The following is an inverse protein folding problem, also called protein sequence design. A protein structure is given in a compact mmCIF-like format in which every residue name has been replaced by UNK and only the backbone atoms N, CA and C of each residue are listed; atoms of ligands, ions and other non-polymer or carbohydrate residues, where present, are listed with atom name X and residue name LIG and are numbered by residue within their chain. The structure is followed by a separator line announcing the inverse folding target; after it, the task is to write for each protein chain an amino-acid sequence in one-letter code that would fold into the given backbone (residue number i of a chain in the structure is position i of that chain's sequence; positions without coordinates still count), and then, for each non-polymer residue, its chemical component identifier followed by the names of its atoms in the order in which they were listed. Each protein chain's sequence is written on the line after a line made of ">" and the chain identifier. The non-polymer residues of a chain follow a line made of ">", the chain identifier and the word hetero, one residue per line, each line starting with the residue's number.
data_IF_849120344690
#
_entry.id   IF_849120344690
#
_cell.length_a   1.000
_cell.length_b   1.000
_cell.length_c   1.000
_cell.angle_alpha   90.00
_cell.angle_beta   90.00
_cell.angle_gamma   90.00
#
_symmetry.space_group_name_H-M   'P 1'
#
loop_
_entity.id
_entity.type
_entity.pdbx_description
1 polymer ?
#
# COMPACT_ATOMS: atom_id res chain seq x y z
N UNK A 1 -22.30 -4.77 6.15
CA UNK A 1 -21.74 -3.16 6.11
C UNK A 1 -20.79 -2.99 6.64
N UNK A 2 -19.50 -2.44 6.42
CA UNK A 2 -18.45 -2.14 7.56
C UNK A 2 -18.71 -0.45 7.00
N UNK A 3 -19.18 0.21 8.14
CA UNK A 3 -19.13 1.35 8.03
C UNK A 3 -17.48 2.41 9.19
N UNK A 4 -16.66 2.28 8.31
CA UNK A 4 -15.66 3.71 9.18
C UNK A 4 -16.31 5.33 9.12
N UNK A 5 -16.16 5.29 10.86
CA UNK A 5 -15.87 6.45 11.01
C UNK A 5 -14.67 7.13 11.82
N UNK A 6 -13.92 8.05 10.81
CA UNK A 6 -12.82 8.93 10.90
C UNK A 6 -13.10 9.92 11.19
N UNK A 7 -13.07 10.51 12.04
CA UNK A 7 -13.50 12.05 12.43
C UNK A 7 -14.41 12.87 11.96
N UNK A 8 -15.48 12.20 10.69
CA UNK A 8 -16.37 12.36 10.16
C UNK A 8 -16.96 11.31 9.83
N UNK A 9 -18.25 10.98 10.48
CA UNK A 9 -19.54 9.59 10.53
C UNK A 9 -19.46 9.61 8.52
N UNK A 10 -18.98 8.91 7.85
CA UNK A 10 -19.41 8.42 7.27
C UNK A 10 -20.24 7.35 6.87
N UNK A 11 -21.51 7.64 6.95
CA UNK A 11 -22.34 6.19 6.74
C UNK A 11 -23.63 6.76 5.44
N UNK A 12 -23.22 5.64 4.47
CA UNK A 12 -24.21 5.86 3.80
C UNK A 12 -25.53 5.81 3.57
N UNK A 13 -26.11 5.42 4.76
CA UNK A 13 -27.48 5.37 5.04
C UNK A 13 -27.55 6.28 6.47
N UNK A 14 -28.34 7.75 6.41
CA UNK A 14 -28.57 8.70 7.18
C UNK A 14 -29.21 8.32 8.29
N UNK A 15 -30.34 7.35 8.39
CA UNK A 15 -30.96 6.80 9.50
C UNK A 15 -30.50 6.51 10.72
N UNK A 16 -29.13 4.91 10.00
CA UNK A 16 -28.46 4.35 10.72
C UNK A 16 -27.24 5.62 11.23
N UNK A 17 -27.13 6.07 10.60
CA UNK A 17 -25.88 7.06 11.18
C UNK A 17 -26.19 7.78 12.71
N UNK A 18 -27.82 8.94 12.10
CA UNK A 18 -28.47 9.61 13.07
C UNK A 18 -28.70 8.68 14.64
N UNK A 19 -29.39 7.53 14.08
CA UNK A 19 -29.35 6.81 15.02
C UNK A 19 -27.85 6.35 16.15
N UNK A 20 -27.00 6.01 15.69
CA UNK A 20 -25.70 5.33 15.97
C UNK A 20 -25.34 7.02 17.02
N UNK A 21 -24.91 7.97 16.62
CA UNK A 21 -24.85 9.34 17.04
C UNK A 21 -25.74 9.89 18.22
N UNK A 22 -26.77 9.59 18.23
CA UNK A 22 -27.80 9.41 19.20
C UNK A 22 -27.74 8.68 20.50
N UNK A 23 -27.07 7.52 20.19
CA UNK A 23 -26.85 6.60 21.55
C UNK A 23 -25.55 6.49 21.73
N UNK A 24 -24.75 6.90 20.84
CA UNK A 24 -23.29 6.56 21.11
C UNK A 24 -22.95 8.43 20.99
N UNK A 25 -22.64 8.62 22.53
CA UNK A 25 -22.39 10.08 22.29
C UNK A 25 -20.87 10.36 22.48
N UNK A 26 -19.90 9.20 22.25
CA UNK A 26 -18.35 9.08 22.64
C UNK A 26 -18.20 8.77 20.98
N UNK A 27 -19.25 8.31 19.87
CA UNK A 27 -18.69 8.37 18.70
C UNK A 27 -17.96 10.20 18.01
N UNK A 28 -18.66 10.94 18.76
CA UNK A 28 -18.70 12.62 18.50
C UNK A 28 -17.56 12.97 19.21
N UNK A 29 -16.74 12.35 20.35
CA UNK A 29 -15.69 12.95 20.39
C UNK A 29 -14.33 12.62 20.51
N UNK A 30 -14.42 11.34 19.42
CA UNK A 30 -12.26 10.79 19.02
C UNK A 30 -11.94 11.62 18.82
N UNK A 31 -11.31 12.90 18.91
CA UNK A 31 -10.55 13.21 17.35
C UNK A 31 -9.03 12.90 18.04
N UNK A 32 -8.83 11.68 18.86
CA UNK A 32 -7.45 10.55 18.32
C UNK A 32 -6.89 10.66 17.12
N UNK A 33 -6.15 10.88 16.72
CA UNK A 33 -5.76 10.49 15.08
C UNK A 33 -5.44 9.00 14.99
N UNK A 34 -4.68 8.54 16.42
CA UNK A 34 -4.23 7.08 16.78
C UNK A 34 -5.55 6.24 17.00
N UNK A 35 -6.81 6.36 16.79
CA UNK A 35 -8.29 5.41 17.49
C UNK A 35 -9.10 5.23 15.96
N UNK A 36 -9.07 4.29 15.66
CA UNK A 36 -10.75 4.19 14.65
C UNK A 36 -11.35 3.20 15.43
N UNK A 37 -12.73 3.71 15.05
CA UNK A 37 -14.02 3.26 15.65
C UNK A 37 -14.76 2.62 14.28
N UNK A 38 -15.32 1.18 14.41
CA UNK A 38 -15.43 0.67 13.30
C UNK A 38 -17.09 -0.06 13.58
N UNK A 39 -18.02 0.21 13.08
CA UNK A 39 -19.68 0.20 12.89
C UNK A 39 -19.99 -0.78 12.17
N UNK A 40 -20.01 -2.43 12.62
CA UNK A 40 -20.11 -3.23 11.79
C UNK A 40 -21.74 -3.39 11.60
N UNK A 41 -22.53 -4.28 10.95
CA UNK A 41 -23.96 -4.34 11.06
C UNK A 41 -24.29 -5.65 10.55
N UNK A 42 -25.26 -6.57 11.33
CA UNK A 42 -24.76 -8.04 11.24
C UNK A 42 -26.07 -8.03 10.54
N UNK A 43 -26.45 -9.36 10.00
CA UNK A 43 -28.26 -9.65 9.63
C UNK A 43 -28.22 -10.51 10.73
N UNK A 44 -29.55 -11.49 10.83
CA UNK A 44 -29.89 -12.02 11.84
C UNK A 44 -29.14 -13.02 11.88
N UNK A 45 -28.94 -13.43 10.74
CA UNK A 45 -27.92 -15.03 10.69
C UNK A 45 -26.67 -14.72 11.29
N UNK A 46 -25.96 -14.12 11.33
CA UNK A 46 -24.75 -13.55 11.73
C UNK A 46 -24.49 -13.69 13.48
N UNK A 47 -25.09 -14.13 14.65
CA UNK A 47 -25.15 -13.32 15.33
C UNK A 47 -23.74 -13.78 16.36
N UNK A 48 -22.70 -14.91 16.03
CA UNK A 48 -21.79 -15.23 16.50
C UNK A 48 -20.77 -14.36 16.86
N UNK A 49 -20.87 -13.40 16.12
CA UNK A 49 -19.38 -11.66 16.39
C UNK A 49 -18.13 -12.46 16.34
N UNK A 50 -17.95 -13.88 15.93
CA UNK A 50 -16.36 -14.32 15.92
C UNK A 50 -15.51 -13.67 14.71
N UNK A 51 -16.20 -13.52 13.59
CA UNK A 51 -15.73 -12.30 12.60
C UNK A 51 -14.36 -11.84 12.66
N UNK A 52 -13.13 -11.91 12.59
CA UNK A 52 -12.03 -10.84 12.82
C UNK A 52 -12.29 -9.79 12.08
N UNK A 53 -12.27 -8.96 12.39
CA UNK A 53 -11.51 -7.62 11.36
C UNK A 53 -10.26 -7.14 11.29
N UNK A 54 -9.47 -7.78 10.09
CA UNK A 54 -8.20 -7.80 10.33
C UNK A 54 -8.31 -6.49 9.64
N UNK A 55 -7.81 -5.43 10.27
CA UNK A 55 -7.06 -4.00 9.22
C UNK A 55 -6.07 -4.02 9.84
N UNK A 56 -5.06 -3.87 8.31
CA UNK A 56 -3.20 -3.47 8.96
C UNK A 56 -2.90 -2.58 9.55
N UNK A 57 -2.39 -2.52 10.34
CA UNK A 57 -1.08 -1.20 10.97
C UNK A 57 -2.48 -0.71 11.89
N UNK A 58 -3.60 -1.62 11.94
CA UNK A 58 -4.63 -1.25 13.69
C UNK A 58 -4.81 -2.45 14.35
N UNK A 59 -5.05 -2.46 15.71
CA UNK A 59 -5.09 -3.42 16.62
C UNK A 59 -6.59 -3.52 17.16
N UNK A 60 -7.11 -4.60 16.75
CA UNK A 60 -8.61 -4.31 17.63
C UNK A 60 -8.52 -4.27 19.48
N UNK A 61 -8.81 -3.21 20.61
CA UNK A 61 -8.49 -3.06 21.54
C UNK A 61 -10.03 -3.55 22.37
N UNK A 62 -11.37 -3.23 21.62
CA UNK A 62 -12.76 -3.51 21.91
C UNK A 62 -13.75 -3.99 21.32
N UNK A 63 -14.88 -4.75 21.51
CA UNK A 63 -15.85 -5.32 20.95
C UNK A 63 -16.63 -5.33 21.63
N UNK A 64 -17.49 -4.44 20.94
CA UNK A 64 -19.49 -4.11 21.81
C UNK A 64 -20.21 -4.68 21.12
N UNK A 65 -21.10 -5.92 21.57
CA UNK A 65 -22.32 -5.83 20.38
C UNK A 65 -23.18 -5.34 21.04
N UNK A 66 -24.23 -4.36 20.25
CA UNK A 66 -25.46 -4.09 20.51
C UNK A 66 -26.99 -4.60 19.89
N UNK A 67 -27.87 -4.88 19.92
CA UNK A 67 -29.61 -5.16 20.29
C UNK A 67 -29.98 -4.09 19.47
N UNK A 68 -30.26 -3.29 18.57
CA UNK A 68 -31.44 -2.71 18.66
C UNK A 68 -32.91 -2.58 18.92
N UNK A 69 -33.41 -4.16 18.73
CA UNK A 69 -34.80 -4.55 18.86
C UNK A 69 -35.55 -3.96 17.46
N UNK A 70 -36.74 -3.43 17.27
CA UNK A 70 -37.41 -3.13 16.61
C UNK A 70 -37.00 -2.03 15.75
N UNK A 71 -36.55 -1.20 16.26
CA UNK A 71 -36.01 0.58 15.62
C UNK A 71 -35.36 0.18 14.45
N UNK A 72 -34.53 -0.53 14.17
CA UNK A 72 -33.58 -1.01 13.20
C UNK A 72 -33.55 -2.31 12.10
N UNK A 73 -33.95 -2.98 13.11
CA UNK A 73 -34.35 -4.97 12.68
C UNK A 73 -32.52 -5.26 12.32
N UNK A 74 -31.77 -5.17 13.23
CA UNK A 74 -30.32 -5.48 13.17
C UNK A 74 -29.77 -5.30 14.14
N UNK A 75 -28.76 -6.48 14.28
CA UNK A 75 -27.43 -6.25 15.56
C UNK A 75 -26.58 -5.29 14.57
N UNK A 76 -25.56 -4.55 15.78
CA UNK A 76 -24.45 -3.99 14.80
C UNK A 76 -23.81 -4.36 16.29
N UNK A 77 -21.76 -4.11 16.28
CA UNK A 77 -20.74 -4.48 16.48
C UNK A 77 -20.52 -2.44 16.77
N UNK A 78 -19.78 -2.19 17.61
CA UNK A 78 -18.90 -1.39 17.39
C UNK A 78 -17.20 -1.93 17.87
N UNK A 79 -16.48 -1.39 17.06
CA UNK A 79 -15.43 -2.30 17.57
C UNK A 79 -13.95 -1.01 17.63
N UNK A 80 -13.48 -0.90 18.14
CA UNK A 80 -12.04 0.05 18.95
C UNK A 80 -11.31 -0.65 18.44
N UNK A 81 -10.09 0.02 17.62
CA UNK A 81 -8.60 -0.30 17.25
C UNK A 81 -8.32 1.03 17.58
N UNK A 82 -6.56 0.28 17.89
CA UNK A 82 -5.37 1.99 18.58
C UNK A 82 -4.42 1.25 17.27
N UNK A 83 -3.63 2.12 17.01
CA UNK A 83 -3.17 2.28 15.71
C UNK A 83 -1.81 0.98 16.72
N UNK A 84 -1.47 -0.29 15.46
CA UNK A 84 0.47 -0.91 15.69
C UNK A 84 0.97 -0.07 15.92
N UNK A 85 1.98 0.36 16.76
CA UNK A 85 3.20 0.94 16.57
C UNK A 85 4.02 0.06 15.86
N UNK A 86 4.68 0.95 14.92
CA UNK A 86 5.16 0.21 13.88
C UNK A 86 6.27 1.16 13.66
N UNK A 87 7.77 0.46 13.59
CA UNK A 87 8.38 1.51 13.28
C UNK A 87 8.76 1.55 11.80
N UNK A 88 8.19 0.92 10.72
CA UNK A 88 8.18 1.63 9.56
C UNK A 88 7.59 2.62 9.38
N UNK A 89 8.20 2.80 8.32
CA UNK A 89 8.03 4.98 7.83
C UNK A 89 7.22 4.70 6.92
N UNK A 90 7.72 3.84 5.91
CA UNK A 90 6.87 4.18 4.50
C UNK A 90 6.00 2.57 4.81
N UNK A 91 5.19 2.66 3.30
CA UNK A 91 4.53 1.28 2.98
C UNK A 91 4.62 1.36 1.38
N UNK A 92 5.42 0.88 0.75
CA UNK A 92 5.35 1.16 -0.73
C UNK A 92 4.16 -0.31 -1.16
N UNK A 93 3.42 0.75 -2.34
CA UNK A 93 2.30 -0.38 -2.74
C UNK A 93 3.19 -0.16 -4.22
N UNK A 94 3.63 -1.60 -4.74
CA UNK A 94 3.42 -1.69 -6.05
C UNK A 94 2.36 -2.41 -6.98
N UNK A 95 2.07 -2.21 -7.90
CA UNK A 95 1.51 -2.65 -8.67
C UNK A 95 1.79 -3.12 -10.16
N UNK A 96 1.39 -4.73 -10.27
CA UNK A 96 2.10 -5.38 -11.30
C UNK A 96 1.08 -6.64 -11.68
N UNK A 97 1.09 -7.00 -13.02
CA UNK A 97 0.31 -7.33 -13.60
C UNK A 97 1.12 -8.69 -14.50
N UNK A 98 1.58 -10.08 -14.47
CA UNK A 98 2.66 -11.00 -15.49
C UNK A 98 3.31 -9.91 -15.95
N UNK A 99 4.33 -9.86 -14.99
CA UNK A 99 5.48 -8.69 -15.66
C UNK A 99 6.62 -9.34 -14.92
N UNK A 100 6.93 -10.37 -14.35
CA UNK A 100 7.52 -11.49 -14.21
C UNK A 100 9.01 -10.69 -14.52
N UNK A 101 10.14 -10.84 -15.76
CA UNK A 101 11.24 -10.10 -15.53
C UNK A 101 11.56 -8.30 -15.34
N UNK A 102 10.14 -7.86 -15.43
CA UNK A 102 10.37 -6.27 -14.78
C UNK A 102 10.25 -5.52 -13.60
N UNK A 103 9.56 -6.78 -12.54
CA UNK A 103 9.10 -6.55 -11.18
C UNK A 103 10.44 -7.64 -10.85
N UNK A 104 11.27 -8.33 -11.34
CA UNK A 104 12.22 -8.96 -10.80
C UNK A 104 13.13 -7.69 -10.25
N UNK A 105 13.59 -7.08 -11.27
CA UNK A 105 14.44 -6.01 -11.14
C UNK A 105 13.93 -4.50 -10.71
N UNK A 106 12.83 -4.71 -10.39
CA UNK A 106 12.24 -3.54 -9.46
C UNK A 106 12.45 -4.33 -7.96
N UNK A 107 12.44 -5.00 -7.96
CA UNK A 107 12.54 -5.83 -6.48
C UNK A 107 14.13 -5.73 -6.51
N UNK A 108 15.05 -5.81 -6.67
CA UNK A 108 16.64 -5.57 -6.94
C UNK A 108 16.48 -4.15 -6.43
N UNK A 109 16.14 -3.12 -7.44
CA UNK A 109 16.35 -1.34 -7.16
C UNK A 109 15.74 -1.14 -5.73
N UNK A 110 14.53 -2.10 -4.96
CA UNK A 110 14.59 -1.43 -3.77
C UNK A 110 15.09 -2.25 -2.88
N UNK A 111 15.93 -3.56 -3.17
CA UNK A 111 17.06 -3.77 -2.44
C UNK A 111 18.60 -3.01 -2.28
N UNK A 112 18.27 -2.03 -3.54
CA UNK A 112 19.71 -0.95 -3.16
C UNK A 112 19.39 0.04 -2.59
N UNK A 113 17.79 0.43 -1.98
CA UNK A 113 17.60 1.49 -1.25
C UNK A 113 18.90 1.76 -0.04
N UNK A 114 18.91 3.09 0.29
CA UNK A 114 20.11 3.37 1.04
C UNK A 114 19.36 3.64 2.44
N UNK A 115 17.75 3.31 2.72
CA UNK A 115 17.49 3.22 3.78
C UNK A 115 16.34 2.05 3.32
N UNK A 116 15.90 1.19 5.19
CA UNK A 116 15.40 -0.11 4.53
C UNK A 116 14.22 -0.25 5.68
N UNK A 117 13.67 1.17 6.25
CA UNK A 117 12.68 1.46 6.95
C UNK A 117 11.25 1.71 6.55
N UNK A 118 11.30 0.88 5.52
CA UNK A 118 9.57 0.26 4.75
C UNK A 118 9.69 -1.23 4.41
N UNK A 119 8.30 -1.24 4.07
CA UNK A 119 7.87 -2.50 3.86
C UNK A 119 7.37 -2.36 1.94
N UNK A 120 7.29 -3.54 1.27
CA UNK A 120 7.19 -3.90 0.17
C UNK A 120 5.74 -4.09 -0.03
N UNK A 121 4.42 -4.07 -0.30
CA UNK A 121 3.27 -4.68 -0.92
C UNK A 121 3.14 -4.63 -2.54
N UNK A 122 3.30 -6.10 -2.82
CA UNK A 122 3.04 -6.31 -3.70
C UNK A 122 1.81 -6.48 -4.50
N UNK A 123 1.00 -5.24 -4.75
CA UNK A 123 -0.39 -5.56 -5.84
C UNK A 123 -0.88 -6.15 -7.06
N UNK A 124 -0.69 -7.65 -6.57
CA UNK A 124 -0.72 -8.26 -7.95
C UNK A 124 -2.10 -8.31 -8.61
N UNK A 125 -2.38 -7.47 -10.11
CA UNK A 125 -3.34 -7.78 -10.33
C UNK A 125 -3.69 -9.32 -11.50
N UNK A 126 -3.90 -10.22 -10.84
CA UNK A 126 -4.11 -11.41 -11.13
C UNK A 126 -2.69 -12.24 -12.48
N UNK A 127 -1.84 -11.87 -11.83
CA UNK A 127 -0.30 -12.74 -12.49
C UNK A 127 -0.79 -14.28 -12.36
N UNK A 128 0.04 -15.11 -12.94
CA UNK A 128 -0.01 -16.26 -13.04
C UNK A 128 1.04 -16.91 -11.86
N UNK A 129 1.17 -18.13 -11.91
CA UNK A 129 1.72 -18.97 -10.86
C UNK A 129 4.02 -18.40 -10.87
N UNK A 130 4.16 -18.32 -12.03
CA UNK A 130 5.52 -18.03 -12.24
C UNK A 130 5.70 -16.86 -11.32
N UNK A 131 4.64 -16.01 -11.38
CA UNK A 131 5.55 -14.31 -10.49
C UNK A 131 5.50 -15.17 -9.17
N UNK A 132 3.94 -15.49 -8.17
CA UNK A 132 3.87 -16.44 -7.35
C UNK A 132 6.02 -16.91 -7.08
N UNK A 133 5.93 -18.27 -7.75
CA UNK A 133 7.00 -19.06 -7.41
C UNK A 133 8.53 -17.95 -7.83
N UNK A 134 8.57 -17.03 -8.71
CA UNK A 134 9.72 -15.82 -8.16
C UNK A 134 9.65 -15.55 -7.22
N UNK A 135 8.87 -14.68 -6.50
CA UNK A 135 8.52 -14.20 -5.43
C UNK A 135 9.00 -15.25 -4.31
N UNK A 136 8.78 -16.18 -4.27
CA UNK A 136 9.25 -17.46 -2.99
C UNK A 136 10.51 -17.50 -2.87
N UNK A 137 10.77 -17.39 -4.24
CA UNK A 137 12.16 -17.22 -4.54
C UNK A 137 13.38 -16.09 -3.73
N UNK A 138 13.04 -14.71 -4.06
CA UNK A 138 13.31 -13.61 -4.12
C UNK A 138 13.41 -13.25 -3.10
N UNK A 139 11.91 -12.96 -2.35
CA UNK A 139 11.96 -12.62 -0.97
C UNK A 139 12.59 -13.03 0.03
N UNK A 140 13.13 -13.94 0.39
CA UNK A 140 13.86 -14.62 1.41
C UNK A 140 15.55 -13.89 1.33
N UNK A 141 15.58 -13.21 -0.04
CA UNK A 141 16.99 -12.40 0.06
C UNK A 141 16.94 -11.16 -0.11
N UNK A 142 15.93 -10.34 0.27
CA UNK A 142 15.40 -8.85 0.27
C UNK A 142 15.76 -8.58 1.76
N UNK A 143 16.11 -7.15 2.34
CA UNK A 143 16.57 -6.86 3.89
C UNK A 143 15.08 -5.87 4.43
N UNK A 144 14.11 -6.40 3.26
CA UNK A 144 13.33 -5.59 4.02
C UNK A 144 11.83 -6.50 3.80
N UNK A 145 10.50 -6.22 4.67
CA UNK A 145 9.12 -6.66 4.61
C UNK A 145 9.17 -6.89 3.10
N UNK A 146 8.39 -8.11 2.62
CA UNK A 146 7.45 -7.89 1.26
C UNK A 146 6.46 -8.46 1.91
N UNK A 147 5.30 -8.25 1.56
CA UNK A 147 3.94 -8.51 1.31
C UNK A 147 3.49 -8.78 -0.20
N UNK A 148 2.77 -9.92 -0.58
CA UNK A 148 2.34 -10.53 -1.56
C UNK A 148 0.55 -10.27 -1.59
N UNK A 149 -0.17 -9.15 -1.91
CA UNK A 149 -0.98 -9.06 -1.84
C UNK A 149 -2.11 -9.31 -3.53
N UNK A 150 -2.84 -10.35 -3.78
CA UNK A 150 -3.27 -11.33 -4.94
C UNK A 150 -4.50 -11.41 -4.68
N UNK A 151 -5.01 -11.34 -6.46
CA UNK A 151 -6.09 -11.51 -6.62
C UNK A 151 -6.63 -12.28 -8.04
N UNK A 152 -7.58 -13.14 -7.84
CA UNK A 152 -7.70 -13.77 -9.43
C UNK A 152 -8.26 -12.88 -10.60
N UNK A 153 -7.48 -13.42 -11.81
CA UNK A 153 -7.64 -12.45 -12.79
C UNK A 153 -9.06 -12.29 -13.65
N UNK A 154 -9.60 -11.07 -13.13
CA UNK A 154 -10.79 -10.79 -13.80
C UNK A 154 -11.04 -9.71 -14.69
N UNK A 155 -9.65 -9.51 -15.71
CA UNK A 155 -9.90 -8.33 -16.38
C UNK A 155 -9.06 -7.25 -15.85
N UNK A 156 -8.63 -6.13 -16.48
CA UNK A 156 -7.39 -5.16 -15.91
C UNK A 156 -8.51 -4.15 -14.38
N UNK A 157 -8.25 -5.09 -13.24
CA UNK A 157 -8.81 -4.27 -12.24
C UNK A 157 -7.64 -3.87 -10.75
N UNK A 158 -6.71 -2.87 -11.67
CA UNK A 158 -5.39 -2.68 -10.90
C UNK A 158 -5.96 -1.62 -9.94
N UNK A 159 -7.52 -0.74 -9.97
CA UNK A 159 -7.79 -0.13 -8.51
C UNK A 159 -7.99 -0.73 -7.26
N UNK A 160 -8.66 -2.17 -7.76
CA UNK A 160 -9.05 -2.87 -6.63
C UNK A 160 -8.38 -3.67 -5.83
N UNK A 161 -7.33 -4.17 -6.75
CA UNK A 161 -5.90 -4.27 -6.58
C UNK A 161 -5.19 -3.68 -5.48
N UNK A 162 -4.65 -2.01 -5.90
CA UNK A 162 -4.06 -1.08 -5.01
C UNK A 162 -4.87 -1.01 -3.71
N UNK A 163 -6.67 -0.75 -3.29
CA UNK A 163 -6.86 -0.75 -2.65
C UNK A 163 -7.02 -1.88 -1.72
N UNK A 164 -6.68 -3.00 -1.81
CA UNK A 164 -6.20 -3.93 -1.23
C UNK A 164 -4.92 -4.06 -0.39
N UNK A 165 -4.07 -3.33 -1.40
CA UNK A 165 -2.78 -3.36 -1.00
C UNK A 165 -2.83 -2.06 0.05
N UNK A 166 -3.37 -0.83 -0.31
CA UNK A 166 -3.33 -0.14 0.76
C UNK A 166 -3.89 -0.35 2.24
N UNK A 167 -4.94 -1.50 2.33
CA UNK A 167 -5.31 -2.06 3.43
C UNK A 167 -4.80 -3.16 4.38
N UNK A 168 -3.50 -3.82 3.45
CA UNK A 168 -2.42 -4.56 3.65
C UNK A 168 -0.86 -3.97 4.43
N UNK A 169 -1.55 -2.18 3.96
CA UNK A 169 0.02 -1.25 4.49
C UNK A 169 0.07 -0.77 6.47
N UNK A 170 0.87 -1.00 6.69
CA UNK A 170 1.54 -1.27 7.97
C UNK A 170 2.28 0.83 8.27
N UNK A 171 2.48 0.86 7.57
CA UNK A 171 3.14 2.76 7.39
C UNK A 171 1.70 3.79 7.07
N UNK A 172 1.91 4.52 8.09
CA UNK A 172 0.75 6.32 8.01
C UNK A 172 1.48 6.56 6.42
N UNK A 173 2.58 6.46 5.84
CA UNK A 173 3.53 7.05 4.65
C UNK A 173 2.92 6.25 3.61
N UNK A 174 1.74 6.03 2.72
CA UNK A 174 2.07 5.42 1.26
C UNK A 174 3.13 5.86 0.31
N UNK A 175 3.45 5.18 -0.42
CA UNK A 175 4.30 5.36 -1.36
C UNK A 175 3.26 4.47 -2.67
N UNK A 176 2.96 4.90 -4.02
CA UNK A 176 3.26 4.20 -5.12
C UNK A 176 3.55 4.32 -6.51
N UNK A 177 3.92 2.85 -6.46
CA UNK A 177 4.82 2.91 -7.35
C UNK A 177 4.56 1.56 -8.73
N UNK A 178 4.94 1.63 -9.87
CA UNK A 178 4.56 0.54 -10.84
C UNK A 178 5.61 -0.66 -11.03
N UNK A 179 5.37 -1.80 -11.27
CA UNK A 179 6.33 -3.12 -10.96
C UNK A 179 7.39 -3.02 -12.43
N UNK A 180 7.41 -2.16 -13.00
CA UNK A 180 8.11 -1.90 -14.38
C UNK A 180 8.75 -0.69 -14.17
N UNK A 181 9.18 -0.13 -12.78
CA UNK A 181 9.42 1.01 -11.84
C UNK A 181 11.00 0.83 -11.67
N UNK A 182 11.94 0.97 -12.24
CA UNK A 182 13.32 0.69 -10.99
C UNK A 182 13.67 2.09 -10.60
N UNK A 183 13.50 1.76 -8.86
CA UNK A 183 13.80 3.20 -8.05
C UNK A 183 15.48 3.49 -7.67
N UNK A 184 15.25 4.87 -7.87
CA UNK A 184 16.67 5.42 -7.69
C UNK A 184 17.17 4.71 -6.23
N UNK A 185 18.39 4.31 -5.90
CA UNK A 185 19.02 4.36 -4.41
C UNK A 185 18.37 5.04 -3.60
N UNK A 186 18.09 6.53 -3.78
CA UNK A 186 17.69 7.43 -2.70
C UNK A 186 15.96 7.54 -3.23
N UNK A 187 15.58 6.64 -3.73
CA UNK A 187 13.80 7.34 -3.55
C UNK A 187 12.91 7.48 -2.83
N UNK A 188 13.03 6.04 -1.91
CA UNK A 188 12.65 6.11 -0.12
C UNK A 188 13.08 6.86 0.44
N UNK A 189 14.24 7.07 0.87
CA UNK A 189 14.85 8.58 1.91
C UNK A 189 14.41 9.97 1.15
N UNK A 190 14.52 10.12 0.40
CA UNK A 190 13.96 11.24 -0.64
C UNK A 190 12.23 11.77 -0.57
N UNK A 191 11.71 10.37 -0.38
CA UNK A 191 9.98 10.60 -0.46
C UNK A 191 10.08 10.71 1.55
N UNK A 192 11.00 10.06 2.41
CA UNK A 192 10.83 9.94 3.42
C UNK A 192 11.79 11.83 4.28
N UNK A 193 12.41 12.40 3.50
CA UNK A 193 12.66 13.48 3.64
C UNK A 193 11.56 14.90 3.62
N UNK A 194 11.18 14.71 2.10
CA UNK A 194 10.29 15.39 1.78
C UNK A 194 9.12 15.60 1.82
N UNK A 195 8.23 14.59 2.50
CA UNK A 195 6.92 14.21 2.81
C UNK A 195 6.21 15.03 3.65
N UNK A 196 5.31 15.82 3.84
CA UNK A 196 4.55 16.90 4.60
C UNK A 196 3.31 16.63 4.70
N UNK A 197 2.63 16.54 6.39
CA UNK A 197 0.98 16.16 6.25
C UNK A 197 0.16 17.18 5.25
N UNK A 198 -0.68 16.17 5.37
CA UNK A 198 -1.73 17.55 3.93
C UNK A 198 -0.95 17.69 2.24
N UNK A 199 -0.36 17.01 2.26
CA UNK A 199 0.12 17.24 0.83
C UNK A 199 0.71 15.67 0.33
N UNK A 200 0.94 15.44 -1.34
CA UNK A 200 0.99 14.40 -1.68
C UNK A 200 2.67 14.72 -2.48
N UNK A 201 3.30 13.98 -2.91
CA UNK A 201 4.41 14.07 -3.66
C UNK A 201 4.31 13.18 -5.01
N UNK A 202 4.44 13.76 -6.06
CA UNK A 202 4.74 13.42 -7.61
C UNK A 202 6.09 13.23 -7.98
N UNK A 203 6.46 11.97 -8.07
CA UNK A 203 7.96 11.29 -8.89
C UNK A 203 7.70 11.79 -10.22
N UNK A 204 8.35 11.88 -11.08
CA UNK A 204 9.02 11.77 -12.23
C UNK A 204 9.59 10.62 -12.71
N UNK A 205 9.36 10.18 -13.68
CA UNK A 205 10.27 8.66 -14.67
C UNK A 205 10.81 8.92 -15.77
N UNK A 206 11.89 8.30 -15.89
CA UNK A 206 12.44 8.12 -17.68
C UNK A 206 11.78 6.66 -17.94
N UNK A 207 12.12 6.98 -18.94
CA UNK A 207 11.45 5.49 -19.81
C UNK A 207 12.80 5.83 -21.06
N UNK A 208 13.07 4.40 -20.58
CA UNK A 208 14.30 3.30 -21.31
C UNK A 208 13.58 2.29 -22.83
N UNK A 209 14.85 2.51 -23.76
CA UNK A 209 14.15 1.72 -24.70
C UNK A 209 14.31 -0.17 -24.53
N UNK A 210 13.82 -0.40 -25.09
CA UNK A 210 13.54 -1.72 -24.63
C UNK A 210 14.52 -2.77 -24.81
N UNK A 211 15.84 -2.36 -25.32
CA UNK A 211 16.92 -3.12 -25.50
C UNK A 211 17.28 -2.53 -24.52
N UNK A 212 17.78 -1.20 -24.36
CA UNK A 212 18.37 -0.90 -22.72
C UNK A 212 18.18 -1.75 -21.43
N UNK A 213 16.54 -1.70 -21.30
CA UNK A 213 15.96 -1.93 -20.32
C UNK A 213 16.16 -3.94 -19.87
N UNK A 214 16.14 -4.64 -21.24
CA UNK A 214 16.43 -5.66 -21.22
C UNK A 214 18.21 -6.08 -20.76
N UNK A 215 18.74 -5.19 -21.28
CA UNK A 215 20.53 -5.15 -20.68
C UNK A 215 20.84 -4.73 -19.29
N UNK A 216 20.28 -4.14 -18.97
CA UNK A 216 19.99 -3.76 -17.51
C UNK A 216 20.35 -5.31 -16.35
N UNK A 217 21.58 -5.46 -16.01
CA UNK A 217 21.40 -6.41 -14.49
C UNK A 217 21.01 -6.26 -13.22
N UNK A 218 21.00 -7.46 -12.61
CA UNK A 218 20.81 -7.05 -10.92
C UNK A 218 21.85 -6.27 -10.46
N UNK A 219 23.51 -6.53 -10.75
CA UNK A 219 24.90 -6.20 -10.61
C UNK A 219 24.73 -4.35 -11.21
N UNK A 220 24.34 -4.06 -12.04
CA UNK A 220 23.84 -2.79 -12.74
C UNK A 220 22.84 -2.15 -11.65
N UNK A 221 21.84 -2.81 -11.02
CA UNK A 221 20.58 -2.28 -10.73
C UNK A 221 21.39 -1.81 -9.06
N UNK A 222 21.87 -2.67 -8.28
CA UNK A 222 22.89 -2.84 -7.26
C UNK A 222 23.75 -1.94 -6.70
N UNK A 223 24.60 -1.81 -7.90
CA UNK A 223 25.62 -0.46 -7.59
C UNK A 223 25.05 0.71 -8.07
N UNK A 224 23.78 1.05 -8.53
CA UNK A 224 23.25 2.10 -9.15
C UNK A 224 24.03 2.56 -10.66
N UNK A 225 24.84 1.72 -11.62
CA UNK A 225 25.39 2.35 -12.45
C UNK A 225 24.03 2.39 -13.76
N UNK A 226 22.91 1.43 -13.66
CA UNK A 226 21.94 1.90 -14.20
C UNK A 226 21.26 3.33 -13.91
N UNK A 227 21.53 4.03 -13.34
CA UNK A 227 21.32 5.36 -13.15
C UNK A 227 22.52 6.38 -13.35
N UNK A 228 23.48 5.92 -14.11
CA UNK A 228 24.59 6.94 -14.30
C UNK A 228 24.46 7.27 -15.79
N UNK A 229 24.65 8.57 -16.45
CA UNK A 229 24.37 8.57 -17.82
C UNK A 229 25.58 8.74 -18.47
N UNK A 230 26.52 8.89 -18.05
CA UNK A 230 27.48 8.00 -19.19
C UNK A 230 27.51 6.67 -19.28
N UNK A 231 27.17 6.16 -18.25
CA UNK A 231 26.98 4.45 -18.65
C UNK A 231 25.55 4.09 -19.75
N UNK A 232 24.85 4.98 -19.46
CA UNK A 232 23.08 4.88 -20.34
C UNK A 232 23.74 5.01 -21.67
N UNK A 233 24.71 6.26 -21.74
CA UNK A 233 24.72 6.75 -23.06
C UNK A 233 25.99 6.09 -24.00
N UNK A 234 26.81 5.14 -23.15
CA UNK A 234 27.35 4.09 -23.80
C UNK A 234 26.75 2.99 -24.13
N UNK A 235 25.55 2.61 -23.25
CA UNK A 235 24.55 1.21 -23.79
C UNK A 235 23.64 1.69 -24.50
N UNK A 236 23.59 3.13 -25.50
CA UNK A 236 22.70 3.65 -26.71
C UNK A 236 21.68 4.53 -26.59
N UNK A 237 21.70 5.25 -24.88
CA UNK A 237 21.06 6.03 -24.50
C UNK A 237 21.09 7.22 -25.26
N UNK A 238 20.02 7.75 -25.61
CA UNK A 238 20.22 9.25 -27.00
C UNK A 238 20.41 10.31 -26.04
N UNK A 239 20.75 11.47 -25.67
CA UNK A 239 20.98 12.56 -25.16
C UNK A 239 19.78 13.50 -25.23
N UNK A 240 19.12 13.62 -24.37
CA UNK A 240 18.05 14.57 -24.33
C UNK A 240 18.25 15.05 -22.82
N UNK A 241 17.51 16.12 -22.83
CA UNK A 241 17.11 17.20 -21.78
C UNK A 241 16.31 15.95 -20.40
N UNK A 242 15.25 15.32 -20.69
CA UNK A 242 14.70 14.48 -20.29
C UNK A 242 15.54 13.89 -19.27
N UNK A 243 16.80 13.39 -19.03
CA UNK A 243 17.85 12.48 -18.81
C UNK A 243 18.68 13.38 -17.28
N UNK A 244 18.32 14.99 -17.42
CA UNK A 244 18.53 15.90 -16.30
C UNK A 244 17.43 15.07 -14.88
N UNK A 245 16.45 14.12 -15.06
CA UNK A 245 15.87 13.49 -13.96
C UNK A 245 16.47 12.48 -13.30
N UNK A 246 17.28 12.01 -14.44
CA UNK A 246 18.08 11.06 -13.22
C UNK A 246 19.25 11.35 -12.43
N UNK A 247 19.80 12.32 -12.75
CA UNK A 247 20.65 12.88 -11.72
C UNK A 247 20.00 14.01 -11.07
N UNK A 248 19.11 14.71 -11.07
CA UNK A 248 18.68 15.97 -9.83
C UNK A 248 18.28 15.14 -8.62
N UNK A 249 19.05 15.78 -7.77
CA UNK A 249 19.05 15.41 -6.51
C UNK A 249 17.95 16.75 -6.16
N UNK A 250 16.81 16.60 -5.39
CA UNK A 250 15.51 17.54 -5.43
C UNK A 250 16.29 18.32 -4.39
#
# INVERSE_FOLDING_TARGET
>A
MIVAFENNVVCSDEKVRDYLLAHHADLKEDQDEDALCLVRLHKEEDIDGTDRVDLAGWREISRELYWTGEQMECNYSIIRFSRKTTSLQMSVVLSTCNQLEWLEKVLWGYEAQDTKNFELIIADDGSRKETYDMLQRITPQLSFQVKHVWHEDKGFRKCDILNKGILAAQADYLLFSDGDCIPRKDFVSTHLCLRRKGRFLSGGYHKLSMDLSKDITKDDILSGRCFDLQWMRGKGMPASFKNNKLTATG
#
